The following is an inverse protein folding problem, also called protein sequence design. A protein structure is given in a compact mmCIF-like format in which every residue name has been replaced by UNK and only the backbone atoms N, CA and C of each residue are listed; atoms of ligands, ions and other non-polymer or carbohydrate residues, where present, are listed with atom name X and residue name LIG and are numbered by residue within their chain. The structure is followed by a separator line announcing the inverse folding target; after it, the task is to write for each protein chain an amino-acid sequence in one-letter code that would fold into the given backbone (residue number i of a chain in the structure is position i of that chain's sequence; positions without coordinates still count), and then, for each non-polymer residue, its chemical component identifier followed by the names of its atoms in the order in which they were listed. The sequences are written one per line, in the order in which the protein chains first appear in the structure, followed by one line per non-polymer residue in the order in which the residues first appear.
data_IF_940542296651
#
_entry.id   IF_940542296651
#
_cell.length_a   1.000
_cell.length_b   1.000
_cell.length_c   1.000
_cell.angle_alpha   90.00
_cell.angle_beta   90.00
_cell.angle_gamma   90.00
#
_symmetry.space_group_name_H-M   'P 1'
#
loop_
_entity.id
_entity.type
_entity.pdbx_description
1 polymer ?
#
# COMPACT_ATOMS: atom_id res chain seq x y z
N UNK A 1 22.58 34.27 -11.03
CA UNK A 1 22.46 32.81 -10.52
C UNK A 1 22.71 33.37 -8.80
N UNK A 2 22.54 33.18 -7.88
CA UNK A 2 22.84 33.64 -6.37
C UNK A 2 24.09 33.40 -6.21
N UNK A 3 24.65 34.04 -5.46
CA UNK A 3 26.23 33.86 -4.82
C UNK A 3 25.97 32.53 -3.90
N UNK A 4 26.54 31.25 -3.73
CA UNK A 4 26.62 30.62 -2.44
C UNK A 4 27.95 30.15 -2.05
N UNK A 5 27.93 29.69 -1.01
CA UNK A 5 29.18 29.21 0.02
C UNK A 5 28.60 27.56 0.69
N UNK A 6 30.01 27.12 0.78
CA UNK A 6 29.95 25.92 1.89
C UNK A 6 29.46 25.78 2.90
N UNK A 7 28.36 25.09 3.60
CA UNK A 7 27.74 25.44 4.91
C UNK A 7 29.29 24.56 5.36
N UNK A 8 30.06 24.07 5.05
CA UNK A 8 30.76 22.46 5.78
C UNK A 8 29.47 21.65 6.50
N UNK A 9 28.57 21.45 6.06
CA UNK A 9 27.62 20.56 6.46
C UNK A 9 27.00 19.20 5.47
N UNK A 10 27.79 18.16 5.34
CA UNK A 10 27.26 17.41 4.65
C UNK A 10 26.14 17.08 3.96
N UNK A 11 24.67 16.77 4.91
CA UNK A 11 23.41 17.03 4.70
C UNK A 11 23.29 18.27 3.49
N UNK A 12 23.23 19.29 4.01
CA UNK A 12 23.29 20.76 3.63
C UNK A 12 23.70 20.76 2.04
N UNK A 13 25.21 20.63 2.20
CA UNK A 13 26.23 21.07 1.02
C UNK A 13 26.09 22.62 1.14
N UNK A 14 26.26 23.10 0.00
CA UNK A 14 26.17 24.37 -0.59
C UNK A 14 24.58 25.71 0.49
N UNK A 15 24.88 26.41 0.56
CA UNK A 15 24.13 27.51 1.04
C UNK A 15 24.02 29.06 0.03
N UNK A 16 23.73 29.84 0.27
CA UNK A 16 23.39 31.13 -0.09
C UNK A 16 24.63 31.87 1.10
N UNK A 17 25.43 32.78 0.00
CA UNK A 17 25.92 33.58 1.12
C UNK A 17 25.42 34.23 2.33
N UNK A 18 24.22 34.77 1.65
CA UNK A 18 23.20 35.97 2.86
C UNK A 18 22.79 35.17 3.93
N UNK A 19 22.89 33.41 4.14
CA UNK A 19 22.36 32.81 5.10
C UNK A 19 23.20 31.92 6.18
N UNK A 20 22.48 32.06 7.45
CA UNK A 20 23.52 32.09 8.29
C UNK A 20 23.42 30.23 9.06
N UNK A 21 24.07 29.83 9.97
CA UNK A 21 24.15 28.57 10.24
C UNK A 21 24.39 28.57 11.80
N UNK A 22 23.11 28.00 12.54
CA UNK A 22 23.10 27.99 13.46
C UNK A 22 22.49 26.83 14.49
N UNK A 23 22.88 26.71 15.89
CA UNK A 23 22.71 25.43 16.15
C UNK A 23 21.47 25.61 16.63
N UNK A 24 20.69 24.41 16.55
CA UNK A 24 19.13 24.14 16.62
C UNK A 24 18.68 24.83 18.28
N UNK A 25 19.42 24.63 19.13
CA UNK A 25 19.33 25.28 20.10
C UNK A 25 18.93 26.59 20.61
N UNK A 26 19.76 27.19 20.08
CA UNK A 26 19.67 28.85 19.65
C UNK A 26 18.12 29.55 19.05
N UNK A 27 17.67 28.83 18.33
CA UNK A 27 16.58 29.26 17.63
C UNK A 27 14.80 28.08 18.34
N UNK A 28 14.95 27.24 19.10
CA UNK A 28 14.23 26.36 20.00
C UNK A 28 14.26 25.86 20.98
N UNK A 29 13.58 25.74 21.99
CA UNK A 29 13.89 25.33 23.62
C UNK A 29 12.96 24.22 23.88
N UNK A 30 12.83 23.20 24.18
CA UNK A 30 12.32 21.71 24.64
C UNK A 30 11.47 22.17 26.10
N UNK A 31 10.03 22.09 25.84
CA UNK A 31 9.06 22.11 26.52
C UNK A 31 8.56 20.51 27.14
N UNK A 32 8.46 21.11 28.72
CA UNK A 32 8.35 19.50 29.41
C UNK A 32 7.03 20.32 29.83
N UNK A 33 6.30 21.10 30.32
CA UNK A 33 5.01 21.77 30.64
C UNK A 33 4.24 20.39 30.67
N UNK A 34 3.61 20.17 31.83
CA UNK A 34 2.55 18.80 31.50
C UNK A 34 1.01 19.93 31.66
N UNK A 35 0.00 19.06 30.93
CA UNK A 35 -1.42 18.99 31.20
C UNK A 35 -1.71 19.21 32.61
N UNK A 36 -3.43 19.63 32.18
CA UNK A 36 -4.10 19.46 33.76
C UNK A 36 -5.17 18.44 33.93
N UNK A 37 -5.06 17.80 32.73
CA UNK A 37 -5.99 16.42 32.41
C UNK A 37 -7.39 16.40 31.56
N UNK A 38 -7.83 17.67 31.25
CA UNK A 38 -8.89 18.30 30.36
C UNK A 38 -8.40 18.51 28.87
N UNK A 39 -7.02 18.77 28.81
CA UNK A 39 -7.05 18.99 26.88
C UNK A 39 -7.24 17.76 26.15
N UNK A 40 -6.97 18.44 25.34
CA UNK A 40 -7.57 17.54 24.12
C UNK A 40 -6.16 16.40 23.84
N UNK A 41 -5.99 15.22 23.47
CA UNK A 41 -5.25 14.38 23.18
C UNK A 41 -5.27 14.44 21.59
N UNK A 42 -3.82 15.09 21.84
CA UNK A 42 -2.99 15.02 20.25
C UNK A 42 -1.75 13.37 20.14
N UNK A 43 -2.26 13.33 18.39
CA UNK A 43 -1.05 12.41 18.12
C UNK A 43 -0.46 12.44 16.83
N UNK A 44 0.97 12.64 17.30
CA UNK A 44 2.00 13.14 15.31
C UNK A 44 1.71 11.88 14.51
N UNK A 45 1.40 12.45 13.66
CA UNK A 45 0.89 11.69 12.27
C UNK A 45 2.00 12.02 11.03
N UNK A 46 2.67 11.05 10.42
CA UNK A 46 3.79 11.34 9.36
C UNK A 46 3.07 12.42 8.23
N UNK A 47 1.83 12.17 8.27
CA UNK A 47 0.54 12.31 6.63
C UNK A 47 0.28 13.66 7.27
N UNK A 48 -0.50 13.97 8.47
CA UNK A 48 -0.93 15.06 8.95
C UNK A 48 -0.53 16.11 9.97
N UNK A 49 0.74 15.51 10.52
CA UNK A 49 1.31 16.33 11.91
C UNK A 49 0.74 15.97 12.88
N UNK A 50 0.99 17.13 13.98
CA UNK A 50 0.00 16.64 15.32
C UNK A 50 -1.46 16.63 15.29
N UNK A 51 -2.23 15.93 15.35
CA UNK A 51 -3.80 16.07 15.23
C UNK A 51 -4.37 15.66 16.28
N UNK A 52 -5.58 16.18 16.63
CA UNK A 52 -6.40 15.15 17.47
C UNK A 52 -6.77 14.05 17.18
N UNK A 53 -6.13 12.81 18.64
CA UNK A 53 -6.33 11.33 18.20
C UNK A 53 -8.15 11.23 17.85
N UNK A 54 -8.88 11.52 18.16
CA UNK A 54 -10.45 11.53 17.58
C UNK A 54 -10.14 11.56 16.16
N UNK A 55 -9.49 12.32 14.99
CA UNK A 55 -9.71 12.19 13.93
C UNK A 55 -8.55 11.39 13.27
N UNK A 56 -8.30 10.24 14.17
CA UNK A 56 -7.80 9.00 13.50
C UNK A 56 -8.57 7.74 13.52
N UNK A 57 -8.94 7.32 12.35
CA UNK A 57 -9.70 5.95 12.26
C UNK A 57 -8.43 4.86 12.93
N UNK A 58 -8.53 3.64 13.65
CA UNK A 58 -8.05 2.75 13.59
C UNK A 58 -6.50 2.82 14.68
N UNK A 59 -6.38 3.74 15.00
CA UNK A 59 -5.58 4.19 16.19
C UNK A 59 -5.68 4.48 17.54
N UNK A 60 -5.76 2.67 17.92
CA UNK A 60 -6.36 2.86 19.48
C UNK A 60 -4.71 3.41 20.27
N UNK A 61 -4.46 4.60 20.69
CA UNK A 61 -3.07 4.66 20.92
C UNK A 61 -2.69 4.81 22.85
N UNK A 62 -4.69 5.60 23.33
CA UNK A 62 -4.30 5.41 25.03
C UNK A 62 -5.94 5.31 25.29
N UNK A 63 -6.46 4.90 26.53
CA UNK A 63 -8.12 4.31 26.98
C UNK A 63 -8.22 5.69 26.71
N UNK A 64 -9.55 5.31 26.92
CA UNK A 64 -10.53 6.74 27.19
C UNK A 64 -10.58 6.98 29.12
N UNK A 65 -10.14 6.50 29.66
CA UNK A 65 -9.71 6.58 31.22
C UNK A 65 -8.48 7.04 31.80
N UNK A 66 -7.34 7.17 30.71
CA UNK A 66 -6.06 7.44 30.85
C UNK A 66 -6.21 8.70 31.37
N UNK A 67 -5.26 8.72 32.64
CA UNK A 67 -4.78 10.15 33.58
C UNK A 67 -4.16 10.63 32.44
N UNK A 68 -4.59 11.98 32.02
CA UNK A 68 -3.76 12.98 31.41
C UNK A 68 -2.89 13.79 31.89
N UNK A 69 -2.58 13.75 32.94
CA UNK A 69 -2.06 14.51 34.08
C UNK A 69 -0.81 14.53 33.77
N UNK A 70 -0.04 13.83 33.64
CA UNK A 70 1.39 13.48 33.14
C UNK A 70 1.94 13.91 31.71
N UNK A 71 0.64 14.27 31.23
CA UNK A 71 1.05 13.83 29.31
C UNK A 71 1.55 15.39 29.26
N UNK A 72 2.18 15.44 27.95
CA UNK A 72 3.34 17.02 27.60
C UNK A 72 2.55 17.88 27.35
N UNK A 73 2.00 19.32 27.60
CA UNK A 73 1.25 20.00 26.55
C UNK A 73 2.30 20.44 25.13
N UNK A 74 1.18 20.72 24.26
CA UNK A 74 1.65 21.17 22.72
C UNK A 74 0.85 22.59 22.74
N UNK A 75 1.31 23.17 21.86
CA UNK A 75 0.92 24.78 21.23
C UNK A 75 0.81 24.52 19.95
N UNK A 76 -0.06 25.33 19.06
CA UNK A 76 0.09 25.44 18.09
C UNK A 76 1.28 26.24 17.95
N UNK A 77 1.80 25.83 16.73
CA UNK A 77 3.37 26.35 16.44
C UNK A 77 4.45 25.33 16.84
N UNK A 78 4.56 24.27 17.92
CA UNK A 78 5.01 23.62 18.43
C UNK A 78 5.40 22.45 17.55
N UNK A 79 6.59 21.79 17.90
CA UNK A 79 6.95 20.52 16.77
C UNK A 79 6.90 19.43 18.34
N UNK A 80 6.97 18.63 17.34
CA UNK A 80 6.80 16.76 18.30
C UNK A 80 7.51 15.80 17.60
N UNK A 81 8.87 15.76 18.36
CA UNK A 81 9.66 14.44 17.72
C UNK A 81 8.74 13.12 18.51
N UNK A 82 8.14 12.10 17.84
CA UNK A 82 7.71 10.94 18.23
C UNK A 82 8.62 9.73 18.56
N UNK A 83 8.06 8.76 18.24
CA UNK A 83 9.07 7.27 18.61
C UNK A 83 9.43 6.93 17.11
N UNK A 84 8.55 7.14 16.18
CA UNK A 84 8.86 6.96 14.63
C UNK A 84 8.99 8.46 13.76
N UNK A 85 9.78 9.04 14.43
CA UNK A 85 10.48 10.34 13.70
C UNK A 85 11.88 10.64 12.76
N UNK A 86 12.43 8.64 13.03
CA UNK A 86 13.41 8.75 12.32
C UNK A 86 12.67 8.02 10.91
N UNK A 87 11.11 8.06 10.56
CA UNK A 87 10.80 7.50 9.33
C UNK A 87 10.35 8.88 8.71
N UNK A 88 9.76 9.69 9.30
CA UNK A 88 9.15 11.07 9.16
C UNK A 88 9.08 12.53 9.62
N UNK A 89 10.64 12.25 9.90
CA UNK A 89 11.12 14.00 10.69
C UNK A 89 10.12 14.20 11.88
N UNK A 90 10.17 15.58 12.32
CA UNK A 90 9.45 16.16 13.21
C UNK A 90 7.81 16.49 12.71
N UNK A 91 7.05 16.26 14.24
CA UNK A 91 5.54 16.93 13.21
C UNK A 91 5.47 18.20 14.04
N UNK A 92 4.79 19.03 13.26
CA UNK A 92 4.03 20.41 13.35
C UNK A 92 2.57 20.67 14.25
N UNK A 93 2.74 20.91 15.16
CA UNK A 93 1.06 21.43 15.34
C UNK A 93 0.50 22.12 15.04
N UNK A 94 -0.62 22.34 14.46
CA UNK A 94 -1.46 23.25 14.35
C UNK A 94 -2.77 23.53 15.36
N UNK A 95 -2.70 22.51 16.07
CA UNK A 95 -3.38 22.20 17.56
C UNK A 95 -3.11 22.52 18.87
N UNK A 96 -3.54 22.96 19.67
CA UNK A 96 -3.20 22.58 21.25
C UNK A 96 -3.85 21.81 22.28
N UNK A 97 -2.95 21.16 22.77
CA UNK A 97 -3.60 19.88 23.42
C UNK A 97 -2.40 19.56 24.72
N UNK A 98 -2.45 17.88 24.96
CA UNK A 98 -1.82 17.25 24.87
C UNK A 98 -1.05 15.55 24.07
N UNK A 99 0.28 15.51 24.43
CA UNK A 99 0.46 14.35 23.75
C UNK A 99 1.22 13.75 24.67
N UNK A 100 1.60 12.23 24.29
CA UNK A 100 2.42 11.53 25.26
C UNK A 100 3.79 11.73 25.86
N UNK A 101 3.87 11.46 27.15
CA UNK A 101 5.09 11.89 28.20
C UNK A 101 6.42 11.23 26.98
N UNK A 102 6.17 9.92 25.99
CA UNK A 102 7.21 9.15 25.26
C UNK A 102 7.43 10.11 24.50
N UNK A 103 6.74 11.53 24.03
CA UNK A 103 7.31 12.41 22.72
C UNK A 103 8.02 13.61 23.69
N UNK A 104 8.83 13.94 22.37
CA UNK A 104 9.39 15.29 22.65
C UNK A 104 9.06 16.59 22.04
N UNK A 105 8.28 17.48 22.86
CA UNK A 105 8.27 19.04 22.46
C UNK A 105 8.96 20.15 22.35
N UNK A 106 8.92 20.86 21.66
CA UNK A 106 9.74 21.94 21.40
C UNK A 106 9.07 23.08 20.53
N UNK A 107 9.78 24.24 20.88
CA UNK A 107 9.06 25.43 19.96
C UNK A 107 10.20 26.53 20.02
N UNK A 108 9.82 27.42 18.92
CA UNK A 108 10.70 28.60 18.78
C UNK A 108 10.78 29.53 19.77
N UNK A 109 11.88 30.08 19.85
CA UNK A 109 12.35 30.85 21.05
C UNK A 109 12.87 32.09 20.39
N UNK A 110 12.98 32.33 19.06
CA UNK A 110 13.74 33.52 18.41
C UNK A 110 12.38 33.80 16.88
N UNK A 111 12.97 34.76 16.53
CA UNK A 111 11.87 35.07 15.61
C UNK A 111 12.44 35.03 13.86
N UNK A 112 11.73 33.87 14.03
CA UNK A 112 11.75 32.38 12.81
C UNK A 112 10.29 32.17 12.45
N UNK A 113 10.02 32.08 10.98
CA UNK A 113 8.90 31.18 10.42
C UNK A 113 8.80 29.68 10.64
N UNK A 114 8.17 29.72 12.07
CA UNK A 114 7.77 27.96 12.10
C UNK A 114 7.69 27.15 11.39
N UNK A 115 6.61 27.47 10.39
CA UNK A 115 6.32 27.04 8.99
C UNK A 115 7.07 26.57 7.93
N UNK A 116 8.48 27.59 7.88
CA UNK A 116 9.41 27.21 6.97
C UNK A 116 10.20 25.73 7.71
N UNK A 117 10.49 25.88 9.36
CA UNK A 117 11.00 24.84 9.52
C UNK A 117 9.56 23.52 9.36
N UNK A 118 8.92 23.60 9.46
CA UNK A 118 8.01 22.49 9.31
C UNK A 118 8.51 21.76 7.64
N UNK A 119 8.71 22.41 6.83
CA UNK A 119 9.62 22.20 5.58
C UNK A 119 10.53 21.40 5.98
N UNK A 120 11.77 22.04 6.51
CA UNK A 120 12.81 21.77 6.66
C UNK A 120 13.01 20.35 7.12
N UNK A 121 12.47 20.20 8.62
CA UNK A 121 12.31 19.10 9.35
C UNK A 121 11.81 18.20 8.67
N UNK A 122 11.15 18.30 8.04
CA UNK A 122 10.75 16.97 6.84
C UNK A 122 11.47 16.70 5.80
N UNK A 123 12.31 17.16 5.39
CA UNK A 123 13.02 16.85 4.28
C UNK A 123 14.20 15.75 4.29
N UNK A 124 14.01 14.91 3.27
CA UNK A 124 14.59 13.81 3.43
C UNK A 124 16.24 13.67 3.87
N UNK A 125 16.72 14.43 3.61
CA UNK A 125 18.26 14.84 3.99
C UNK A 125 18.22 15.55 5.49
N UNK A 126 17.68 16.09 5.88
CA UNK A 126 17.52 16.22 7.34
C UNK A 126 17.55 14.73 8.47
N UNK A 127 15.83 14.30 8.02
CA UNK A 127 15.85 13.48 8.72
C UNK A 127 16.87 11.94 9.01
N UNK A 128 17.09 11.74 7.49
CA UNK A 128 18.28 11.07 6.82
C UNK A 128 19.63 11.57 8.46
N UNK A 129 19.88 12.81 7.95
CA UNK A 129 21.14 13.55 9.44
C UNK A 129 20.38 12.93 10.89
N UNK A 130 19.37 13.01 11.10
CA UNK A 130 18.87 13.09 12.38
C UNK A 130 18.92 11.23 12.54
N UNK A 131 18.68 10.63 11.31
CA UNK A 131 18.71 8.62 11.86
C UNK A 131 20.27 8.67 12.27
N UNK A 132 21.17 9.06 11.63
CA UNK A 132 22.87 9.33 11.74
C UNK A 132 23.46 9.55 13.10
N UNK A 133 22.80 10.71 13.65
CA UNK A 133 23.00 10.73 15.34
C UNK A 133 22.40 9.77 15.83
N UNK A 134 21.27 9.12 15.37
CA UNK A 134 21.03 7.76 16.94
C UNK A 134 22.17 7.00 16.54
N UNK A 135 22.58 6.65 17.70
CA UNK A 135 23.80 5.62 18.07
C UNK A 135 22.67 4.17 18.62
N UNK A 136 22.57 3.32 17.89
CA UNK A 136 22.23 1.58 18.16
C UNK A 136 21.50 1.05 17.16
N UNK A 137 21.99 -0.55 17.12
CA UNK A 137 21.85 -1.37 16.69
C UNK A 137 20.57 -1.87 16.55
N UNK A 138 19.09 -2.01 17.32
CA UNK A 138 18.11 -2.21 17.33
C UNK A 138 16.88 -1.91 17.19
N UNK A 139 15.94 -1.97 16.67
CA UNK A 139 14.71 -1.77 16.40
C UNK A 139 14.26 -0.89 17.75
N UNK A 140 14.03 0.66 17.68
CA UNK A 140 13.44 1.31 18.33
C UNK A 140 14.39 2.66 18.65
N UNK A 141 15.27 3.03 17.57
CA UNK A 141 16.08 4.61 17.78
C UNK A 141 15.26 5.35 17.82
N UNK A 142 15.18 6.05 19.21
CA UNK A 142 14.09 7.68 19.12
C UNK A 142 15.28 8.58 18.77
N UNK A 143 15.03 9.43 18.25
CA UNK A 143 15.85 11.13 17.95
C UNK A 143 15.44 12.13 19.13
N UNK A 144 16.70 11.77 19.75
CA UNK A 144 16.64 12.88 21.37
C UNK A 144 16.49 14.22 20.92
N UNK A 145 15.99 14.99 21.44
CA UNK A 145 16.01 16.68 21.33
C UNK A 145 17.14 17.05 21.85
N UNK A 146 17.91 16.65 22.63
CA UNK A 146 19.47 16.73 22.77
C UNK A 146 20.34 16.74 21.44
N UNK A 147 20.36 15.99 20.70
CA UNK A 147 20.97 15.35 19.24
C UNK A 147 20.47 16.65 18.25
N UNK A 148 18.95 16.94 18.46
CA UNK A 148 18.63 17.92 17.36
C UNK A 148 19.25 19.52 17.43
N UNK A 149 19.26 19.86 19.15
CA UNK A 149 19.56 20.74 19.82
C UNK A 149 20.93 21.25 19.54
N UNK A 150 21.71 20.33 19.34
CA UNK A 150 23.80 20.39 19.00
C UNK A 150 23.78 20.36 17.44
N UNK A 151 22.53 20.17 17.15
CA UNK A 151 22.65 19.99 15.31
C UNK A 151 22.69 21.57 14.40
N UNK A 152 23.27 21.84 13.66
CA UNK A 152 23.33 23.23 12.70
C UNK A 152 22.63 22.92 11.56
N UNK A 153 21.26 24.17 11.38
CA UNK A 153 20.45 24.06 10.77
C UNK A 153 20.60 25.53 10.25
N UNK A 154 20.10 25.32 8.94
CA UNK A 154 20.23 26.76 8.22
C UNK A 154 19.37 27.78 8.69
N UNK A 155 19.60 28.84 8.06
CA UNK A 155 18.79 30.27 8.77
C UNK A 155 18.93 31.15 7.70
N UNK A 156 17.75 31.15 6.75
CA UNK A 156 17.28 32.39 6.07
C UNK A 156 17.28 33.83 6.59
N UNK A 157 17.13 34.87 6.06
CA UNK A 157 16.19 36.21 5.92
C UNK A 157 14.64 35.46 6.73
N UNK A 158 14.35 36.49 7.49
CA UNK A 158 13.07 35.91 7.84
C UNK A 158 11.83 36.18 6.65
N UNK A 159 12.13 37.48 5.96
CA UNK A 159 11.68 37.78 4.78
C UNK A 159 11.46 36.34 3.71
N UNK A 160 13.04 36.12 3.33
CA UNK A 160 12.81 34.86 2.81
C UNK A 160 12.43 33.65 2.97
N UNK A 161 12.38 33.34 4.25
CA UNK A 161 11.66 31.95 4.86
C UNK A 161 10.15 32.26 4.61
N UNK A 162 9.45 33.37 4.83
CA UNK A 162 8.20 33.51 4.24
C UNK A 162 8.08 33.78 3.08
N UNK A 163 8.35 34.00 2.09
CA UNK A 163 8.15 33.66 0.72
C UNK A 163 8.74 32.08 0.17
N UNK A 164 9.57 31.51 0.76
CA UNK A 164 9.58 29.88 0.68
C UNK A 164 8.84 29.34 1.04
N UNK A 165 7.90 29.85 2.19
CA UNK A 165 6.87 28.96 3.19
C UNK A 165 5.56 29.53 1.73
N UNK A 166 4.93 30.72 1.32
CA UNK A 166 4.22 30.87 0.46
C UNK A 166 4.34 30.05 -0.62
N UNK A 167 5.73 30.21 -1.49
CA UNK A 167 5.62 29.50 -2.33
C UNK A 167 5.61 28.04 -2.30
N UNK A 168 6.01 27.20 -1.26
CA UNK A 168 5.83 25.89 -0.99
C UNK A 168 4.45 25.35 -0.94
N UNK A 169 3.58 25.73 -0.01
CA UNK A 169 2.41 25.85 0.42
C UNK A 169 1.76 25.54 -0.72
N UNK A 170 1.45 26.59 -1.68
CA UNK A 170 1.25 26.82 -3.16
C UNK A 170 1.50 25.16 -4.29
N UNK A 171 2.75 25.52 -4.16
CA UNK A 171 3.31 24.20 -5.18
C UNK A 171 3.00 23.22 -4.80
N UNK A 172 3.04 22.66 -3.37
CA UNK A 172 2.66 21.46 -2.28
C UNK A 172 1.13 21.13 -2.65
N UNK A 173 0.30 22.24 -2.16
CA UNK A 173 -0.55 21.91 -2.68
C UNK A 173 -1.83 21.14 -3.66
N UNK A 174 -0.58 21.90 -5.15
CA UNK A 174 -0.96 21.78 -6.02
C UNK A 174 -0.39 19.81 -6.51
N UNK A 175 1.00 20.14 -6.55
CA UNK A 175 0.99 18.40 -6.36
C UNK A 175 0.01 17.36 -6.04
N UNK A 176 0.00 17.85 -4.58
CA UNK A 176 -1.03 17.09 -3.50
C UNK A 176 -2.60 16.48 -4.28
N UNK A 177 -2.75 17.62 -5.10
CA UNK A 177 -3.98 17.66 -5.73
C UNK A 177 -4.18 16.39 -6.75
N UNK A 178 -2.71 16.90 -7.83
CA UNK A 178 -2.83 16.03 -8.30
C UNK A 178 -2.09 14.35 -8.22
N UNK A 179 -1.67 14.15 -7.07
CA UNK A 179 -1.33 12.88 -6.77
C UNK A 179 -2.90 12.31 -6.16
N UNK A 180 -3.58 12.78 -5.28
CA UNK A 180 -4.92 12.86 -5.29
C UNK A 180 -5.76 12.08 -6.12
N UNK A 181 -5.83 13.17 -6.95
CA UNK A 181 -6.87 12.98 -8.75
C UNK A 181 -6.07 11.42 -9.55
N UNK A 182 -4.97 11.02 -9.60
CA UNK A 182 -4.34 10.15 -9.78
C UNK A 182 -4.22 8.84 -9.24
N UNK A 183 -4.64 8.72 -7.80
CA UNK A 183 -4.59 7.48 -6.74
C UNK A 183 -6.31 7.26 -6.90
N UNK A 184 -6.96 8.11 -7.33
CA UNK A 184 -8.55 8.29 -7.33
C UNK A 184 -8.68 7.48 -8.76
N UNK A 185 -8.15 7.92 -9.90
CA UNK A 185 -8.09 7.18 -11.31
C UNK A 185 -8.09 5.82 -11.38
N UNK A 186 -6.22 5.45 -10.74
CA UNK A 186 -6.22 4.38 -10.40
C UNK A 186 -7.14 3.32 -9.94
N UNK A 187 -7.88 3.84 -8.70
CA UNK A 187 -9.26 2.91 -8.01
C UNK A 187 -10.25 3.17 -9.21
N UNK A 188 -10.65 3.53 -9.66
CA UNK A 188 -11.68 3.67 -10.76
C UNK A 188 -11.04 2.50 -12.46
N UNK A 189 -9.79 2.58 -12.86
CA UNK A 189 -9.19 1.57 -13.71
C UNK A 189 -9.76 -0.27 -13.15
N UNK A 190 -9.52 0.34 -11.93
CA UNK A 190 -9.58 -1.33 -11.18
C UNK A 190 -11.09 -1.76 -10.90
N UNK A 191 -11.91 -0.76 -10.68
CA UNK A 191 -13.35 -0.93 -11.06
C UNK A 191 -14.06 -0.90 -12.48
N UNK A 192 -13.38 -0.69 -13.22
CA UNK A 192 -13.45 -0.67 -14.92
C UNK A 192 -12.96 -2.11 -14.85
N UNK A 193 -11.73 -2.53 -14.69
CA UNK A 193 -11.45 -3.84 -15.00
C UNK A 193 -11.91 -4.75 -14.45
N UNK A 194 -12.74 -5.03 -13.38
CA UNK A 194 -13.67 -5.85 -12.68
C UNK A 194 -15.34 -5.65 -13.53
N UNK A 195 -15.43 -4.44 -13.65
CA UNK A 195 -16.56 -4.42 -14.46
C UNK A 195 -16.74 -5.31 -15.86
N UNK A 196 -15.57 -4.83 -16.41
CA UNK A 196 -15.04 -5.55 -17.83
C UNK A 196 -15.09 -7.24 -18.00
N UNK A 197 -15.13 -7.51 -16.54
CA UNK A 197 -14.34 -9.02 -16.48
C UNK A 197 -15.95 -9.97 -16.15
N UNK A 198 -16.61 -9.19 -15.17
CA UNK A 198 -17.85 -9.53 -14.94
C UNK A 198 -18.70 -9.67 -15.94
N UNK A 199 -18.78 -8.10 -16.88
CA UNK A 199 -19.60 -8.41 -17.70
C UNK A 199 -19.62 -9.53 -18.91
N UNK A 200 -18.23 -9.36 -19.81
CA UNK A 200 -17.77 -10.82 -20.44
C UNK A 200 -17.95 -11.97 -19.97
N UNK A 201 -17.48 -12.45 -18.63
CA UNK A 201 -18.34 -13.48 -18.15
C UNK A 201 -19.82 -14.33 -17.72
N UNK A 202 -20.63 -13.11 -17.62
CA UNK A 202 -22.11 -13.37 -17.43
C UNK A 202 -23.01 -12.78 -18.72
N UNK A 203 -22.46 -12.19 -19.50
CA UNK A 203 -23.06 -11.29 -20.62
C UNK A 203 -22.57 -11.83 -21.80
N UNK A 204 -21.31 -12.43 -21.90
CA UNK A 204 -20.53 -12.32 -23.11
C UNK A 204 -19.46 -11.09 -23.88
N UNK A 205 -19.74 -10.83 -24.63
CA UNK A 205 -18.42 -9.90 -25.12
C UNK A 205 -19.55 -9.52 -26.74
N UNK A 206 -20.53 -9.99 -27.09
CA UNK A 206 -20.99 -9.81 -28.32
C UNK A 206 -22.28 -8.97 -27.95
N UNK A 207 -22.86 -7.74 -28.81
CA UNK A 207 -23.81 -6.83 -28.23
C UNK A 207 -24.88 -7.29 -28.48
N UNK A 208 -26.47 -6.92 -27.74
CA UNK A 208 -27.85 -6.76 -28.35
C UNK A 208 -28.28 -8.45 -29.13
N UNK A 209 -28.24 -9.03 -27.59
CA UNK A 209 -28.69 -10.69 -27.85
C UNK A 209 -29.87 -10.77 -26.97
N UNK A 210 -31.01 -11.83 -27.20
CA UNK A 210 -31.59 -12.40 -26.02
C UNK A 210 -31.14 -12.60 -24.82
N UNK A 211 -31.62 -12.33 -23.52
CA UNK A 211 -31.17 -12.66 -22.33
C UNK A 211 -32.13 -13.58 -21.95
N UNK A 212 -31.96 -14.37 -20.87
CA UNK A 212 -32.64 -15.23 -19.57
C UNK A 212 -31.73 -15.40 -18.80
N UNK A 213 -33.11 -15.40 -17.81
CA UNK A 213 -32.37 -15.59 -16.16
C UNK A 213 -32.11 -17.05 -15.85
N UNK A 214 -30.84 -16.77 -15.52
CA UNK A 214 -30.09 -18.14 -15.57
C UNK A 214 -30.44 -19.00 -13.89
N UNK A 215 -31.32 -18.29 -13.20
CA UNK A 215 -31.76 -19.15 -11.86
C UNK A 215 -31.00 -19.02 -10.82
N UNK A 216 -29.90 -18.53 -10.83
CA UNK A 216 -28.98 -18.63 -9.74
C UNK A 216 -28.94 -17.09 -9.75
N UNK A 217 -29.11 -16.48 -8.29
CA UNK A 217 -29.19 -14.86 -7.96
C UNK A 217 -27.83 -14.63 -8.16
N UNK A 218 -26.73 -15.28 -8.12
CA UNK A 218 -25.05 -14.23 -7.97
C UNK A 218 -24.73 -14.22 -9.48
N UNK A 219 -25.30 -14.58 -10.65
CA UNK A 219 -25.39 -15.00 -11.86
C UNK A 219 -25.82 -14.01 -12.11
N UNK A 220 -27.37 -13.78 -12.21
CA UNK A 220 -28.59 -13.28 -12.68
C UNK A 220 -28.85 -13.26 -14.39
N UNK A 221 -29.25 -12.69 -14.86
CA UNK A 221 -29.22 -13.04 -16.59
C UNK A 221 -27.96 -12.97 -17.49
N UNK A 222 -28.16 -14.16 -18.02
CA UNK A 222 -27.12 -14.85 -19.15
C UNK A 222 -27.45 -14.79 -20.56
N UNK A 223 -26.91 -14.79 -21.66
CA UNK A 223 -27.35 -14.72 -22.82
C UNK A 223 -28.27 -16.02 -23.01
N UNK A 224 -29.49 -16.21 -23.94
CA UNK A 224 -29.96 -16.85 -24.16
C UNK A 224 -30.02 -17.89 -24.40
N UNK A 225 -28.99 -18.52 -25.24
CA UNK A 225 -28.10 -19.57 -25.77
C UNK A 225 -26.99 -19.87 -24.44
N UNK A 226 -26.89 -19.37 -23.87
CA UNK A 226 -25.86 -20.21 -22.64
C UNK A 226 -26.81 -21.03 -21.81
N UNK A 227 -26.14 -22.18 -20.79
CA UNK A 227 -26.48 -23.16 -20.07
C UNK A 227 -26.15 -22.86 -18.53
N UNK A 228 -26.26 -22.56 -17.67
CA UNK A 228 -25.54 -23.25 -16.12
C UNK A 228 -25.13 -24.22 -15.93
N UNK A 229 -23.77 -24.44 -15.69
CA UNK A 229 -23.39 -25.83 -15.14
C UNK A 229 -23.03 -26.10 -13.82
N UNK A 230 -22.78 -27.25 -13.19
CA UNK A 230 -21.82 -27.03 -12.14
C UNK A 230 -20.06 -27.04 -12.53
N UNK A 231 -19.21 -26.75 -11.40
CA UNK A 231 -17.92 -27.13 -11.43
C UNK A 231 -17.56 -28.27 -11.63
N UNK A 232 -18.14 -29.17 -10.94
CA UNK A 232 -17.88 -30.81 -10.76
C UNK A 232 -18.22 -31.08 -12.93
N UNK A 233 -18.70 -30.86 -13.42
CA UNK A 233 -19.14 -31.12 -15.06
C UNK A 233 -17.82 -30.44 -15.69
N UNK A 234 -16.92 -29.26 -14.95
CA UNK A 234 -15.99 -28.72 -16.05
C UNK A 234 -15.00 -29.44 -15.54
N UNK A 235 -14.88 -29.62 -14.66
CA UNK A 235 -13.46 -30.07 -13.60
C UNK A 235 -13.33 -31.35 -12.97
N UNK A 236 -11.58 -31.62 -13.01
CA UNK A 236 -11.99 -32.82 -12.45
C UNK A 236 -10.17 -32.63 -11.65
N UNK A 237 -10.09 -33.17 -10.43
CA UNK A 237 -8.94 -33.00 -9.51
C UNK A 237 -7.93 -33.93 -9.92
N UNK A 238 -6.74 -33.40 -9.67
CA UNK A 238 -5.38 -34.12 -10.18
C UNK A 238 -4.61 -34.39 -8.67
N UNK A 239 -4.51 -35.40 -9.10
CA UNK A 239 -4.32 -35.86 -7.42
C UNK A 239 -2.90 -36.43 -7.41
N UNK A 240 -2.11 -36.67 -8.57
CA UNK A 240 -0.64 -36.78 -9.06
C UNK A 240 0.54 -36.36 -7.98
N UNK A 241 1.60 -36.90 -7.67
CA UNK A 241 2.43 -36.93 -6.76
C UNK A 241 3.72 -36.92 -7.06
N UNK A 242 4.57 -36.55 -6.92
CA UNK A 242 6.16 -36.62 -7.50
C UNK A 242 6.41 -37.48 -6.61
N UNK A 243 7.64 -38.77 -7.35
CA UNK A 243 8.33 -39.90 -6.80
C UNK A 243 9.47 -39.31 -5.92
N UNK A 244 9.87 -38.32 -6.62
CA UNK A 244 11.66 -38.02 -6.08
C UNK A 244 11.84 -36.56 -5.56
N UNK A 245 10.34 -35.75 -5.83
CA UNK A 245 10.68 -34.58 -5.00
C UNK A 245 11.58 -33.47 -5.59
N UNK A 246 12.29 -33.76 -7.04
CA UNK A 246 13.15 -32.80 -7.46
C UNK A 246 12.66 -32.27 -8.56
N UNK A 247 10.93 -32.04 -8.81
CA UNK A 247 10.84 -31.27 -9.34
C UNK A 247 10.41 -29.56 -8.90
N UNK A 248 10.65 -28.57 -10.19
CA UNK A 248 10.94 -27.61 -9.40
C UNK A 248 9.61 -26.85 -8.72
N UNK A 249 9.95 -26.05 -7.28
CA UNK A 249 8.78 -25.47 -6.88
C UNK A 249 8.34 -24.75 -6.78
N UNK A 250 6.58 -24.76 -7.04
CA UNK A 250 5.96 -23.99 -7.36
C UNK A 250 5.08 -23.01 -6.19
N UNK A 251 5.39 -21.65 -6.16
CA UNK A 251 4.63 -20.97 -4.98
C UNK A 251 3.40 -20.07 -5.49
N UNK A 252 2.19 -19.67 -5.05
CA UNK A 252 1.10 -18.91 -5.23
C UNK A 252 1.22 -17.51 -4.70
N UNK A 253 1.38 -16.29 -5.74
CA UNK A 253 1.71 -15.22 -5.24
C UNK A 253 0.17 -14.66 -6.11
N UNK A 254 -0.64 -13.84 -4.75
CA UNK A 254 -1.83 -13.19 -5.69
C UNK A 254 -1.58 -12.15 -6.58
N UNK A 255 -0.61 -11.86 -6.58
CA UNK A 255 -0.04 -10.79 -7.85
C UNK A 255 -0.05 -11.13 -8.95
N UNK A 256 0.93 -12.28 -8.88
CA UNK A 256 1.57 -12.85 -9.64
C UNK A 256 0.97 -14.34 -10.12
N UNK A 257 0.12 -14.98 -9.45
CA UNK A 257 -0.40 -16.15 -9.49
C UNK A 257 0.49 -17.23 -9.17
N UNK A 258 1.02 -18.25 -9.86
CA UNK A 258 1.60 -19.39 -9.68
C UNK A 258 2.85 -19.23 -10.69
N UNK A 259 4.03 -19.35 -9.85
CA UNK A 259 5.58 -19.42 -10.45
C UNK A 259 6.28 -19.83 -10.19
N UNK A 260 7.37 -20.58 -10.29
CA UNK A 260 8.47 -21.06 -9.67
C UNK A 260 8.83 -19.47 -8.55
N UNK A 261 9.49 -20.76 -6.82
CA UNK A 261 9.06 -19.90 -6.07
C UNK A 261 10.74 -19.48 -6.01
N UNK A 262 11.89 -19.77 -6.59
CA UNK A 262 12.61 -18.92 -6.66
C UNK A 262 12.60 -17.17 -7.11
N UNK A 263 11.34 -17.11 -8.17
CA UNK A 263 11.24 -15.57 -8.44
C UNK A 263 10.37 -15.06 -7.52
N UNK A 264 10.04 -15.14 -6.15
CA UNK A 264 9.21 -14.39 -5.56
C UNK A 264 10.49 -13.65 -4.30
N UNK A 265 10.03 -12.21 -4.38
CA UNK A 265 10.61 -10.97 -3.71
C UNK A 265 11.12 -11.93 -1.98
N UNK A 266 10.07 -12.66 -1.56
CA UNK A 266 10.38 -13.34 -0.12
C UNK A 266 10.33 -15.17 -0.04
N UNK A 267 10.89 -15.76 -0.19
CA UNK A 267 10.89 -16.90 -0.40
C UNK A 267 10.22 -17.37 1.14
N UNK A 268 9.24 -18.41 1.15
CA UNK A 268 8.80 -18.58 2.10
C UNK A 268 9.43 -20.26 2.72
N UNK A 269 9.32 -20.67 3.89
CA UNK A 269 9.91 -21.98 4.29
C UNK A 269 9.52 -22.66 3.94
N UNK A 270 10.48 -23.75 3.20
CA UNK A 270 10.34 -24.60 2.48
C UNK A 270 10.49 -26.10 2.68
N UNK A 271 9.53 -26.89 2.75
CA UNK A 271 9.68 -28.38 2.84
C UNK A 271 11.18 -28.82 2.95
N UNK A 272 11.57 -29.75 4.25
CA UNK A 272 12.84 -30.14 4.13
C UNK A 272 12.84 -31.78 3.14
N UNK A 273 11.74 -31.71 2.36
CA UNK A 273 11.79 -32.76 1.50
C UNK A 273 10.54 -32.62 0.50
N UNK A 274 10.22 -32.70 -0.20
CA UNK A 274 9.36 -32.42 -1.09
C UNK A 274 8.90 -34.09 -2.11
N UNK A 275 9.25 -35.03 -1.72
CA UNK A 275 8.76 -36.37 -2.04
C UNK A 275 7.37 -36.61 -1.41
N UNK A 276 6.39 -36.66 -2.73
CA UNK A 276 4.82 -36.99 -2.24
C UNK A 276 4.25 -35.51 -2.29
N UNK A 277 5.48 -35.08 -2.59
CA UNK A 277 4.42 -33.31 -2.84
C UNK A 277 3.29 -33.40 -4.41
N UNK A 278 2.12 -32.47 -4.69
CA UNK A 278 1.46 -32.91 -5.69
C UNK A 278 2.41 -32.03 -6.79
N UNK A 279 1.76 -32.36 -8.06
CA UNK A 279 2.15 -32.01 -9.25
C UNK A 279 1.08 -31.36 -9.22
N UNK A 280 1.47 -30.23 -10.06
CA UNK A 280 0.47 -29.61 -11.54
C UNK A 280 1.50 -29.01 -12.52
N UNK A 281 0.61 -29.07 -13.41
CA UNK A 281 1.20 -28.93 -14.96
C UNK A 281 1.03 -27.23 -15.56
N UNK A 282 1.30 -27.13 -16.38
CA UNK A 282 0.51 -25.93 -17.25
C UNK A 282 -0.25 -26.65 -17.97
N UNK A 283 -1.48 -25.44 -17.76
CA UNK A 283 -2.73 -25.28 -18.37
C UNK A 283 -3.39 -25.91 -16.76
N UNK A 284 -2.99 -26.37 -16.10
CA UNK A 284 -3.49 -27.29 -14.85
C UNK A 284 -4.06 -25.68 -13.52
N UNK A 285 -5.47 -25.95 -13.37
CA UNK A 285 -5.73 -24.59 -12.30
C UNK A 285 -5.48 -24.90 -10.90
N UNK A 286 -4.72 -24.23 -10.36
CA UNK A 286 -4.00 -24.71 -8.78
C UNK A 286 -4.95 -23.28 -8.06
N UNK A 287 -5.44 -24.18 -6.96
CA UNK A 287 -6.10 -22.64 -5.49
C UNK A 287 -5.09 -23.17 -4.50
N UNK A 288 -4.77 -21.97 -3.60
CA UNK A 288 -4.85 -22.38 -2.21
C UNK A 288 -5.64 -22.40 -1.69
N UNK A 289 -6.38 -23.45 -1.08
CA UNK A 289 -7.66 -24.07 -0.26
C UNK A 289 -7.83 -23.13 0.85
N UNK A 290 -7.07 -22.39 1.90
CA UNK A 290 -6.73 -21.61 2.56
C UNK A 290 -7.26 -20.07 2.67
N UNK A 291 -7.33 -19.75 1.07
CA UNK A 291 -6.78 -18.48 0.43
C UNK A 291 -8.41 -18.45 -0.57
N UNK A 292 -8.68 -18.90 -1.12
CA UNK A 292 -9.45 -19.07 -2.37
C UNK A 292 -10.29 -18.38 -2.00
N UNK A 293 -10.71 -17.70 -1.25
CA UNK A 293 -11.95 -17.08 -1.22
C UNK A 293 -11.27 -15.42 -0.59
N UNK A 294 -10.10 -15.71 -1.12
CA UNK A 294 -9.20 -14.34 -1.39
C UNK A 294 -9.30 -13.96 -2.39
N UNK A 295 -9.47 -15.15 -3.48
CA UNK A 295 -8.63 -14.77 -5.06
C UNK A 295 -7.22 -15.38 -5.27
N UNK A 296 -7.01 -16.39 -3.91
CA UNK A 296 -5.79 -16.80 -4.35
C UNK A 296 -5.80 -17.96 -5.16
N UNK A 297 -5.51 -18.38 -6.34
CA UNK A 297 -5.90 -18.96 -7.41
C UNK A 297 -5.06 -18.95 -8.77
N UNK A 298 -5.05 -19.72 -9.84
CA UNK A 298 -4.48 -19.33 -11.07
C UNK A 298 -4.27 -20.52 -11.82
N UNK A 299 -4.34 -20.23 -13.13
CA UNK A 299 -4.03 -21.55 -14.14
C UNK A 299 -2.47 -21.61 -14.11
N UNK A 300 -1.81 -22.61 -14.18
CA UNK A 300 -0.36 -22.54 -13.85
C UNK A 300 0.29 -22.46 -15.57
N UNK A 301 1.39 -21.83 -15.55
CA UNK A 301 2.13 -21.29 -16.52
C UNK A 301 3.56 -22.24 -16.52
N UNK A 302 3.83 -23.49 -15.43
CA UNK A 302 4.98 -23.99 -15.29
C UNK A 302 4.53 -25.35 -15.13
N UNK A 303 5.23 -26.39 -15.06
CA UNK A 303 5.39 -28.03 -14.28
C UNK A 303 6.00 -27.68 -13.29
N UNK A 304 5.65 -28.41 -12.45
CA UNK A 304 6.29 -28.63 -10.61
C UNK A 304 5.26 -28.76 -9.64
N UNK A 305 5.99 -28.59 -8.09
CA UNK A 305 5.59 -28.93 -7.24
C UNK A 305 4.98 -27.90 -6.45
N UNK A 306 3.70 -28.43 -5.94
CA UNK A 306 2.94 -27.35 -5.04
C UNK A 306 2.70 -27.78 -3.51
N UNK A 307 2.27 -27.05 -2.88
CA UNK A 307 2.09 -27.18 -1.39
C UNK A 307 0.62 -28.15 -1.18
N UNK A 308 0.74 -29.51 -0.22
CA UNK A 308 -0.36 -30.02 0.27
C UNK A 308 -1.82 -29.36 0.24
N UNK A 309 -1.58 -28.37 0.80
CA UNK A 309 -3.02 -26.97 0.95
C UNK A 309 -3.24 -26.48 -0.40
N UNK A 310 -2.45 -26.84 -1.31
CA UNK A 310 -3.48 -26.81 -3.14
C UNK A 310 -4.15 -27.59 -3.78
N UNK A 311 -5.32 -27.27 -4.06
CA UNK A 311 -6.01 -28.06 -4.79
C UNK A 311 -5.24 -27.81 -5.98
N UNK A 312 -5.40 -28.79 -7.20
CA UNK A 312 -4.78 -29.00 -8.68
C UNK A 312 -5.86 -29.59 -9.60
N UNK A 313 -6.65 -28.63 -10.29
CA UNK A 313 -7.84 -29.14 -11.56
C UNK A 313 -7.10 -29.11 -12.89
N UNK A 314 -7.52 -29.98 -13.47
CA UNK A 314 -7.47 -30.17 -15.29
C UNK A 314 -9.51 -29.75 -15.81
N UNK A 315 -8.84 -29.53 -16.77
CA UNK A 315 -10.07 -29.56 -17.60
C UNK A 315 -10.80 -31.00 -18.00
N UNK A 316 -12.07 -31.29 -17.79
CA UNK A 316 -12.92 -32.09 -18.54
C UNK A 316 -12.77 -32.11 -19.77
N UNK A 317 -12.10 -31.20 -20.41
CA UNK A 317 -12.73 -31.34 -22.27
C UNK A 317 -13.84 -30.39 -22.29
N UNK A 318 -14.25 -29.87 -21.38
CA UNK A 318 -15.46 -28.82 -21.36
C UNK A 318 -15.14 -27.40 -21.67
N UNK A 319 -14.23 -27.09 -20.94
CA UNK A 319 -13.91 -25.74 -20.38
C UNK A 319 -12.60 -25.16 -20.69
N UNK A 320 -12.33 -24.12 -21.29
CA UNK A 320 -11.23 -23.04 -21.07
C UNK A 320 -10.82 -22.86 -19.75
N UNK A 321 -9.74 -23.19 -18.95
CA UNK A 321 -9.40 -22.90 -18.03
C UNK A 321 -9.15 -21.74 -17.87
N UNK A 322 -8.06 -20.43 -18.79
CA UNK A 322 -8.53 -18.84 -18.43
C UNK A 322 -9.72 -18.31 -18.76
N UNK A 323 -10.95 -19.07 -18.89
CA UNK A 323 -11.93 -18.55 -18.61
C UNK A 323 -12.51 -18.71 -17.48
N UNK A 324 -12.45 -19.66 -17.06
CA UNK A 324 -12.76 -20.25 -15.33
C UNK A 324 -12.06 -19.46 -14.47
N UNK A 325 -10.62 -19.28 -15.01
CA UNK A 325 -9.96 -18.70 -13.82
C UNK A 325 -10.76 -16.78 -13.65
N UNK A 326 -10.91 -16.05 -14.90
CA UNK A 326 -11.76 -14.88 -15.29
C UNK A 326 -13.00 -14.66 -14.21
N UNK A 327 -13.58 -15.64 -14.47
CA UNK A 327 -15.43 -16.14 -13.62
C UNK A 327 -14.67 -16.18 -11.93
N UNK A 328 -13.65 -17.15 -11.85
CA UNK A 328 -13.67 -17.63 -10.44
C UNK A 328 -12.96 -16.39 -9.75
N UNK A 329 -12.55 -15.03 -10.72
CA UNK A 329 -11.93 -13.72 -9.95
C UNK A 329 -13.13 -12.72 -9.87
N UNK A 330 -14.68 -12.86 -10.03
CA UNK A 330 -15.55 -11.93 -10.02
C UNK A 330 -15.82 -11.98 -8.61
N UNK A 331 -16.15 -11.03 -7.71
CA UNK A 331 -16.42 -11.22 -6.58
C UNK A 331 -17.53 -11.45 -6.20
N UNK A 332 -18.67 -11.63 -7.33
CA UNK A 332 -19.58 -12.61 -6.95
C UNK A 332 -19.27 -14.02 -6.55
N UNK A 333 -18.65 -14.62 -7.80
CA UNK A 333 -17.69 -15.87 -7.46
C UNK A 333 -17.30 -16.46 -6.28
N UNK A 334 -16.15 -15.23 -5.42
CA UNK A 334 -15.92 -15.05 -4.38
C UNK A 334 -16.60 -14.99 -3.27
N UNK A 335 -17.68 -14.49 -3.44
CA UNK A 335 -18.91 -14.22 -2.82
C UNK A 335 -19.57 -15.88 -2.48
N UNK A 336 -19.88 -16.68 -3.06
CA UNK A 336 -19.77 -18.10 -3.34
C UNK A 336 -18.63 -18.83 -2.65
N UNK A 337 -17.10 -18.76 -3.03
CA UNK A 337 -16.51 -19.63 -2.42
C UNK A 337 -16.06 -19.30 -0.77
N UNK A 338 -16.64 -18.09 -0.20
CA UNK A 338 -16.67 -17.82 1.15
C UNK A 338 -17.91 -18.80 1.72
N UNK A 339 -19.08 -18.73 1.22
CA UNK A 339 -20.31 -19.71 1.45
C UNK A 339 -20.17 -20.81 1.17
N UNK A 340 -19.35 -21.48 0.60
CA UNK A 340 -18.76 -23.24 0.37
C UNK A 340 -17.74 -23.34 1.40
N UNK A 341 -16.82 -22.60 1.43
CA UNK A 341 -15.82 -22.46 2.34
C UNK A 341 -16.07 -22.66 4.13
N UNK A 342 -15.46 -23.86 4.31
CA UNK A 342 -15.78 -24.61 5.88
C UNK A 342 -14.50 -24.25 6.97
N UNK A 343 -14.77 -23.47 8.18
CA UNK A 343 -13.55 -23.33 9.11
C UNK A 343 -14.34 -22.51 9.71
N UNK A 344 -14.29 -21.78 11.24
CA UNK A 344 -14.93 -21.27 12.52
C UNK A 344 -13.78 -20.03 12.63
N UNK A 345 -12.81 -20.34 11.93
CA UNK A 345 -12.06 -18.45 12.23
C UNK A 345 -11.53 -17.97 10.75
N UNK A 346 -11.66 -16.72 10.30
CA UNK A 346 -11.07 -15.72 9.02
C UNK A 346 -9.73 -16.49 8.47
N UNK A 347 -9.13 -17.18 9.28
CA UNK A 347 -7.79 -17.32 8.79
C UNK A 347 -7.52 -18.93 8.80
N UNK A 348 -8.92 -19.85 8.99
CA UNK A 348 -8.62 -21.55 8.80
C UNK A 348 -10.16 -21.82 7.97
N UNK A 349 -10.42 -20.66 7.05
CA UNK A 349 -11.53 -21.21 6.31
C UNK A 349 -11.10 -21.63 5.07
N UNK A 350 -11.48 -23.01 4.37
CA UNK A 350 -10.86 -23.98 3.45
C UNK A 350 -11.36 -23.96 2.50
N UNK A 351 -11.90 -23.54 1.76
CA UNK A 351 -12.45 -24.17 0.37
C UNK A 351 -11.99 -25.50 -0.53
N UNK A 352 -12.73 -26.67 0.25
CA UNK A 352 -12.17 -28.30 -0.53
C UNK A 352 -13.08 -28.05 -1.79
N UNK A 353 -12.97 -29.65 -2.93
CA UNK A 353 -12.79 -29.68 -3.59
C UNK A 353 -14.59 -29.59 -4.05
N UNK A 354 -15.63 -30.57 -2.87
CA UNK A 354 -16.54 -30.66 -2.85
C UNK A 354 -17.58 -29.33 -2.97
N UNK A 355 -16.64 -28.19 -1.97
CA UNK A 355 -17.45 -27.20 -1.87
C UNK A 355 -17.41 -26.37 -3.82
N UNK A 356 -16.25 -26.43 -4.28
CA UNK A 356 -15.83 -25.57 -5.58
C UNK A 356 -16.73 -26.30 -6.33
N UNK A 357 -17.09 -27.75 -6.27
CA UNK A 357 -17.88 -28.53 -7.17
C UNK A 357 -19.23 -28.00 -7.32
N UNK A 358 -19.91 -27.92 -6.22
CA UNK A 358 -21.15 -27.62 -5.89
C UNK A 358 -21.50 -26.01 -7.14
N UNK A 359 -21.02 -25.76 -7.40
CA UNK A 359 -20.97 -24.07 -7.80
C UNK A 359 -21.50 -24.13 -9.20
N UNK A 360 -22.44 -23.39 -9.23
CA UNK A 360 -22.80 -23.11 -10.97
C UNK A 360 -22.38 -22.02 -11.58
N UNK A 361 -22.05 -22.11 -12.68
CA UNK A 361 -21.31 -21.17 -13.64
C UNK A 361 -22.27 -20.65 -14.92
N UNK A 362 -22.08 -19.78 -15.44
CA UNK A 362 -22.03 -19.40 -16.91
C UNK A 362 -21.46 -20.24 -17.55
N UNK A 363 -22.05 -21.07 -18.83
CA UNK A 363 -21.75 -21.88 -19.48
C UNK A 363 -21.74 -21.36 -21.11
N UNK A 364 -21.08 -20.69 -21.97
CA UNK A 364 -20.94 -20.25 -22.98
C UNK A 364 -20.64 -21.47 -23.79
N UNK A 365 -20.40 -21.66 -25.39
CA UNK A 365 -19.98 -22.90 -26.35
C UNK A 365 -18.30 -22.46 -25.65
N UNK A 366 -17.63 -23.69 -26.11
CA UNK A 366 -16.19 -23.75 -25.56
C UNK A 366 -15.54 -22.95 -26.80
N UNK A 367 -16.02 -22.82 -27.92
CA UNK A 367 -14.91 -21.52 -28.92
C UNK A 367 -15.15 -19.84 -28.42
N UNK A 368 -16.58 -20.13 -27.80
CA UNK A 368 -17.34 -18.28 -26.76
C UNK A 368 -16.22 -18.20 -26.00
N UNK A 369 -16.34 -19.25 -25.27
CA UNK A 369 -15.03 -19.38 -23.86
C UNK A 369 -13.84 -19.06 -23.93
N UNK A 370 -12.87 -19.31 -25.33
CA UNK A 370 -11.88 -19.25 -25.53
C UNK A 370 -11.97 -17.44 -25.88
N UNK A 371 -13.11 -17.00 -27.24
CA UNK A 371 -12.86 -15.59 -27.42
C UNK A 371 -13.36 -14.45 -26.14
N UNK A 372 -14.20 -14.94 -25.22
CA UNK A 372 -14.16 -14.35 -24.02
C UNK A 372 -12.74 -14.38 -23.08
N UNK A 373 -12.14 -15.56 -23.13
CA UNK A 373 -10.55 -15.46 -22.19
C UNK A 373 -9.48 -14.52 -23.25
N UNK A 374 -9.39 -14.65 -24.34
CA UNK A 374 -8.71 -13.45 -25.29
C UNK A 374 -9.25 -12.15 -25.14
N UNK A 375 -10.49 -12.02 -25.56
CA UNK A 375 -10.58 -10.61 -25.16
C UNK A 375 -10.54 -9.95 -23.65
N UNK A 376 -10.34 -10.51 -22.48
CA UNK A 376 -10.09 -10.59 -21.25
C UNK A 376 -9.18 -10.50 -21.18
N UNK A 377 -7.87 -10.90 -21.71
CA UNK A 377 -6.61 -11.08 -21.33
C UNK A 377 -5.92 -9.97 -22.31
N UNK A 378 -6.30 -9.35 -23.49
CA UNK A 378 -6.36 -8.19 -24.18
C UNK A 378 -6.41 -6.95 -23.11
N UNK A 379 -7.96 -6.57 -22.87
CA UNK A 379 -8.23 -5.76 -22.01
C UNK A 379 -7.51 -5.33 -21.19
N UNK A 380 -7.61 -6.71 -20.31
CA UNK A 380 -7.24 -6.58 -18.47
C UNK A 380 -5.20 -6.16 -18.54
N UNK A 381 -4.61 -6.62 -19.82
CA UNK A 381 -3.29 -6.39 -20.28
C UNK A 381 -3.43 -4.65 -20.49
N UNK A 382 -3.88 -4.28 -21.08
CA UNK A 382 -3.90 -3.17 -21.53
C UNK A 382 -4.45 -2.10 -20.20
N UNK A 383 -5.72 -2.36 -19.24
CA UNK A 383 -5.72 -1.64 -18.12
C UNK A 383 -4.25 -1.45 -17.19
N UNK A 384 -4.45 -2.83 -16.39
CA UNK A 384 -2.96 -3.29 -16.00
C UNK A 384 -1.59 -2.44 -16.54
N UNK A 385 -1.01 -1.90 -17.52
CA UNK A 385 -0.49 -1.31 -18.12
C UNK A 385 -0.66 0.30 -17.96
N UNK A 386 -2.10 0.36 -17.93
CA UNK A 386 -2.32 2.02 -17.69
C UNK A 386 -1.93 2.24 -16.14
N UNK A 387 -2.74 1.18 -14.90
CA UNK A 387 -2.43 1.38 -14.09
C UNK A 387 -1.41 1.72 -13.78
N UNK A 388 -0.32 0.38 -13.83
CA UNK A 388 1.50 0.71 -13.64
C UNK A 388 1.88 1.49 -14.34
N UNK A 389 1.72 2.70 -15.42
CA UNK A 389 2.28 3.80 -15.86
C UNK A 389 1.67 4.74 -14.45
N UNK A 390 0.48 4.81 -14.22
CA UNK A 390 0.02 5.75 -13.13
C UNK A 390 0.82 5.52 -11.96
N UNK A 391 1.08 4.24 -11.55
CA UNK A 391 2.22 4.40 -9.97
C UNK A 391 3.49 4.41 -10.29
N UNK A 392 4.07 4.60 -11.58
CA UNK A 392 5.00 4.84 -11.93
C UNK A 392 5.42 6.52 -11.26
N UNK A 393 3.99 7.32 -12.44
CA UNK A 393 4.15 8.56 -12.36
C UNK A 393 3.72 9.48 -10.69
N UNK A 394 3.01 8.31 -10.38
CA UNK A 394 2.75 8.57 -8.28
C UNK A 394 4.34 8.90 -7.31
N UNK A 395 5.01 7.95 -8.70
CA UNK A 395 6.45 7.91 -7.54
C UNK A 395 7.29 8.88 -8.47
N UNK A 396 7.12 8.96 -9.27
CA UNK A 396 7.90 10.71 -9.98
C UNK A 396 7.63 11.72 -9.68
N UNK A 397 6.42 11.91 -9.45
CA UNK A 397 5.75 13.65 -8.63
C UNK A 397 5.92 13.65 -6.93
N UNK A 398 5.69 12.40 -6.43
CA UNK A 398 6.19 12.54 -4.83
C UNK A 398 7.73 12.56 -5.01
N UNK A 399 8.64 12.36 -5.86
CA UNK A 399 10.16 12.32 -5.37
C UNK A 399 10.16 13.77 -6.21
N UNK A 400 9.68 14.55 -6.96
CA UNK A 400 9.58 15.43 -7.43
C UNK A 400 9.21 16.56 -6.23
N UNK A 401 7.96 16.51 -5.82
CA UNK A 401 7.69 17.19 -4.51
C UNK A 401 9.17 17.31 -3.73
N UNK A 402 9.45 16.06 -2.98
CA UNK A 402 10.23 16.34 -2.13
C UNK A 402 11.91 16.13 -2.68
N UNK A 403 12.38 16.62 -3.77
CA UNK A 403 12.96 17.40 -4.68
C UNK A 403 13.14 19.25 -4.37
N UNK A 404 12.12 19.79 -4.59
CA UNK A 404 11.28 20.71 -4.37
C UNK A 404 11.44 21.53 -3.23
N UNK A 405 10.96 20.72 -2.39
CA UNK A 405 10.92 21.15 -0.82
C UNK A 405 12.79 20.89 -0.27
N UNK A 406 13.23 20.08 -0.94
CA UNK A 406 14.67 20.15 -0.85
C UNK A 406 15.48 21.35 -1.06
N UNK A 407 15.15 21.47 -2.38
CA UNK A 407 16.00 22.76 -2.83
C UNK A 407 15.62 24.28 -2.72
N UNK A 408 14.18 23.89 -2.16
CA UNK A 408 13.91 25.62 -1.79
C UNK A 408 14.49 26.01 -0.06
N UNK A 409 13.86 24.73 0.67
CA UNK A 409 14.86 24.95 2.12
C UNK A 409 15.96 24.83 2.33
N UNK A 410 16.50 24.18 1.54
CA UNK A 410 18.21 24.50 1.22
C UNK A 410 18.55 25.95 0.46
N UNK A 411 18.21 26.44 0.10
CA UNK A 411 18.54 27.50 -0.58
C UNK A 411 19.64 27.73 -1.89
N UNK A 412 19.47 26.06 -2.15
CA UNK A 412 19.55 25.58 -3.76
C UNK A 412 18.86 26.43 -4.70
N UNK A 413 17.27 26.57 -4.98
CA UNK A 413 16.90 27.30 -5.41
C UNK A 413 16.69 28.53 -4.76
N UNK A 414 16.10 29.68 -5.71
CA UNK A 414 15.68 30.80 -5.21
C UNK A 414 13.58 31.52 -5.00
N UNK A 415 13.12 31.58 -4.66
CA UNK A 415 11.85 32.08 -4.83
C UNK A 415 11.97 33.68 -5.79
N UNK A 416 11.73 33.78 -7.09
CA UNK A 416 11.56 34.76 -7.60
C UNK A 416 10.24 35.57 -7.35
#
# INVERSE_FOLDING_TARGET
MREMKDSGIEWIGEIPEGWELRRAKTLFTQRNSKGNGIEVLLSPTQKYGVVPQSQLEGVVQVKEDTDLQMFKTVHKGDFVISLRSFQGGFEYSLYEGVCSPAYQVFYPTSPICDTYYRYLFKSQSFISKMNNLTVGIREGKNIQYVDFAISQIPVPPLAEQKRIVTFLDAQCAEIDAVLEKTRASIEEYKKLKQAVITQAVTKGIRGDRPMKDSGIEWIGDIPAEWDVIRVKQLLKERNERSKEGKEEPLSMSQKVGLVPTKFLESIPNMASSFVGAKLAYVDDLVFNKLKAHLGVFSVSRYDGLVSPDYAVYCSTGKSNLKYLEYIFKTPQCIGEFRKKSTGIAAGLMRLYTEGLFSIYLPYPALSEQEEIAEYLNEKCAGIDALIAKKQQYLTEIENYKKSLIYEYVTGKKEVV
#
